data_IF_976100846075
#
_entry.id   IF_976100846075
#
_cell.length_a   1.000
_cell.length_b   1.000
_cell.length_c   1.000
_cell.angle_alpha   90.00
_cell.angle_beta   90.00
_cell.angle_gamma   90.00
#
_symmetry.space_group_name_H-M   'P 1'
#
loop_
_entity.id
_entity.type
_entity.pdbx_description
1 polymer ?
#
# COMPACT_ATOMS: atom_id res chain seq x y z
N UNK A 1 -3.48 -7.55 6.06
CA UNK A 1 -3.69 -7.47 4.63
C UNK A 1 -4.17 -9.12 4.81
N UNK A 2 -6.05 -9.05 4.60
CA UNK A 2 -6.99 -10.09 4.51
C UNK A 2 -6.44 -10.17 2.74
N UNK A 3 -6.03 -10.62 2.29
CA UNK A 3 -6.00 -11.00 0.76
C UNK A 3 -7.18 -11.88 0.96
N UNK A 4 -8.55 -11.73 0.35
CA UNK A 4 -9.25 -12.95 -0.16
C UNK A 4 -8.53 -13.60 -0.96
N UNK A 5 -7.97 -14.32 -0.53
CA UNK A 5 -7.02 -16.10 -1.52
C UNK A 5 -7.96 -16.61 -2.25
N UNK A 6 -9.18 -16.74 -2.15
CA UNK A 6 -10.14 -17.77 -2.58
C UNK A 6 -9.87 -18.05 -4.33
N UNK A 7 -9.37 -17.25 -4.99
CA UNK A 7 -8.88 -17.34 -6.24
C UNK A 7 -7.08 -17.89 -6.36
N UNK A 8 -6.54 -17.39 -5.29
CA UNK A 8 -4.98 -17.42 -5.44
C UNK A 8 -4.56 -18.53 -4.92
N UNK A 9 -5.03 -19.14 -4.06
CA UNK A 9 -4.54 -20.57 -3.54
C UNK A 9 -4.33 -21.55 -4.63
N UNK A 10 -5.12 -21.71 -5.37
CA UNK A 10 -5.04 -22.40 -6.20
C UNK A 10 -3.61 -22.47 -7.32
N UNK A 11 -3.39 -21.27 -7.54
CA UNK A 11 -2.02 -20.49 -8.19
C UNK A 11 -0.82 -20.59 -7.60
N UNK A 12 -0.84 -20.33 -5.94
CA UNK A 12 0.64 -20.51 -5.45
C UNK A 12 0.89 -21.39 -4.53
N UNK A 13 1.61 -22.51 -4.98
CA UNK A 13 1.67 -23.99 -4.25
C UNK A 13 3.14 -22.90 -3.62
N UNK A 14 2.89 -22.01 -3.31
CA UNK A 14 4.23 -21.64 -2.53
C UNK A 14 3.77 -21.43 -1.04
N UNK A 15 4.65 -22.39 0.08
CA UNK A 15 4.36 -22.18 1.03
C UNK A 15 5.14 -20.91 2.18
N UNK A 16 4.53 -19.84 2.27
CA UNK A 16 5.24 -19.14 3.07
C UNK A 16 4.38 -19.12 4.57
N UNK A 17 4.46 -18.78 5.51
CA UNK A 17 4.40 -18.30 6.22
C UNK A 17 3.68 -16.50 6.97
N UNK A 18 2.79 -15.93 7.33
CA UNK A 18 2.56 -14.96 7.94
C UNK A 18 3.03 -14.51 9.66
N UNK A 19 3.55 -13.30 9.59
CA UNK A 19 4.27 -13.12 11.15
C UNK A 19 3.02 -12.06 11.60
N UNK A 20 2.56 -11.80 12.46
CA UNK A 20 2.00 -10.84 12.82
C UNK A 20 2.59 -9.94 13.46
N UNK A 21 2.06 -8.96 14.02
CA UNK A 21 2.58 -8.07 15.22
C UNK A 21 3.96 -6.99 14.75
N UNK A 22 4.91 -6.46 16.02
CA UNK A 22 6.33 -5.91 15.64
C UNK A 22 6.95 -6.98 14.93
N UNK A 23 7.85 -6.32 14.16
CA UNK A 23 8.56 -6.60 13.00
C UNK A 23 9.88 -7.03 13.87
N UNK A 24 10.57 -6.31 14.52
CA UNK A 24 11.75 -6.37 15.12
C UNK A 24 11.82 -7.23 16.23
N UNK A 25 10.74 -7.47 17.11
CA UNK A 25 10.12 -8.60 18.11
C UNK A 25 10.12 -9.63 17.24
N UNK A 26 9.55 -9.66 16.32
CA UNK A 26 9.54 -11.31 15.77
C UNK A 26 10.70 -11.63 15.04
N UNK A 27 11.87 -10.54 14.45
CA UNK A 27 13.15 -11.41 13.93
C UNK A 27 13.71 -11.15 15.32
N UNK A 28 13.66 -10.36 16.33
CA UNK A 28 14.40 -11.08 17.55
C UNK A 28 13.96 -12.41 18.00
N UNK A 29 13.30 -12.84 18.10
CA UNK A 29 12.98 -14.39 18.16
C UNK A 29 13.32 -15.13 16.80
N UNK A 30 13.87 -14.70 16.06
CA UNK A 30 14.31 -15.77 15.01
C UNK A 30 15.91 -15.63 14.93
N UNK A 31 16.48 -15.10 15.75
CA UNK A 31 17.73 -14.45 16.13
C UNK A 31 18.39 -13.68 14.39
N UNK A 32 17.32 -13.13 13.75
CA UNK A 32 17.87 -12.32 12.71
C UNK A 32 17.91 -10.59 13.43
N UNK A 33 18.79 -9.98 12.56
CA UNK A 33 19.53 -8.68 12.88
C UNK A 33 17.87 -7.90 11.85
N UNK A 34 17.33 -6.83 12.78
CA UNK A 34 16.52 -6.25 11.67
C UNK A 34 17.21 -5.29 10.69
N UNK A 35 16.53 -5.05 9.71
CA UNK A 35 17.18 -3.96 8.52
C UNK A 35 16.58 -2.90 8.73
N UNK A 36 17.81 -2.00 8.41
CA UNK A 36 18.12 -0.15 8.56
C UNK A 36 17.59 0.07 7.52
N UNK A 37 16.58 0.99 7.31
CA UNK A 37 14.95 1.60 8.09
C UNK A 37 14.58 -0.22 7.89
N UNK A 38 13.54 -0.35 9.45
CA UNK A 38 12.90 -1.20 9.08
C UNK A 38 11.43 -0.67 8.50
N UNK A 39 11.20 -1.19 7.50
CA UNK A 39 10.03 -1.00 6.67
C UNK A 39 8.98 -2.16 6.43
N UNK A 40 7.91 -2.21 6.41
CA UNK A 40 6.82 -2.79 5.73
C UNK A 40 6.64 -2.88 4.24
N UNK A 41 6.32 -4.26 3.32
CA UNK A 41 6.88 -5.59 4.04
C UNK A 41 7.97 -5.59 4.44
N UNK A 42 8.43 -7.09 5.13
CA UNK A 42 9.89 -7.72 5.45
C UNK A 42 9.81 -8.71 5.74
N UNK A 43 10.26 -9.44 4.38
CA UNK A 43 10.27 -11.03 4.19
C UNK A 43 11.96 -11.18 5.11
N UNK A 44 11.45 -12.45 5.12
CA UNK A 44 12.74 -13.62 5.49
C UNK A 44 12.75 -15.09 4.12
N UNK A 45 13.80 -14.48 3.62
CA UNK A 45 14.50 -15.90 2.73
C UNK A 45 15.71 -16.63 3.12
N UNK A 46 16.16 -17.82 2.24
CA UNK A 46 17.17 -18.38 2.78
C UNK A 46 17.97 -18.05 1.60
N UNK A 47 19.27 -17.74 1.89
CA UNK A 47 20.28 -17.49 0.62
C UNK A 47 20.71 -18.64 0.12
N UNK A 48 21.66 -19.37 -0.94
CA UNK A 48 22.28 -19.85 -1.58
C UNK A 48 22.93 -20.96 0.04
N UNK A 49 23.73 -20.77 0.62
CA UNK A 49 24.04 -21.07 2.41
C UNK A 49 23.02 -21.66 3.42
N UNK A 50 22.04 -21.63 2.74
CA UNK A 50 20.69 -22.19 3.58
C UNK A 50 20.60 -21.45 4.68
N UNK A 51 21.11 -19.93 4.83
CA UNK A 51 21.64 -18.74 6.09
C UNK A 51 19.95 -17.92 5.77
N UNK A 52 19.28 -17.43 6.42
CA UNK A 52 18.32 -16.81 6.75
C UNK A 52 18.62 -15.42 6.37
N UNK A 53 18.14 -14.58 5.50
CA UNK A 53 18.33 -12.98 4.88
C UNK A 53 17.37 -12.35 5.19
N UNK A 54 17.27 -11.29 5.61
CA UNK A 54 16.14 -10.27 5.68
C UNK A 54 15.85 -9.34 4.52
N UNK A 55 14.75 -9.49 4.01
CA UNK A 55 14.92 -7.98 2.57
C UNK A 55 13.36 -7.05 3.21
N UNK A 56 13.39 -5.87 3.21
CA UNK A 56 12.84 -4.84 3.31
C UNK A 56 12.08 -4.27 2.39
N UNK A 57 11.10 -3.68 2.13
CA UNK A 57 10.74 -2.49 0.90
C UNK A 57 10.41 -3.63 -0.79
N UNK A 58 9.34 -2.70 -0.76
CA UNK A 58 8.54 -3.84 -1.77
C UNK A 58 9.51 -3.72 -2.78
N UNK A 59 10.23 -2.87 -3.69
CA UNK A 59 10.47 -2.71 -4.97
C UNK A 59 11.53 -3.54 -4.82
N UNK A 60 13.19 -3.38 -4.01
CA UNK A 60 13.72 -4.55 -4.13
C UNK A 60 13.33 -6.00 -3.70
N UNK A 61 12.18 -6.14 -3.17
CA UNK A 61 11.62 -7.73 -2.58
C UNK A 61 11.37 -8.01 -3.92
N UNK A 62 10.36 -7.30 -4.76
CA UNK A 62 9.99 -7.88 -6.42
C UNK A 62 11.02 -7.79 -7.13
N UNK A 63 11.86 -7.31 -7.33
CA UNK A 63 12.80 -7.57 -8.13
C UNK A 63 13.85 -8.71 -8.00
N UNK A 64 14.38 -8.92 -6.46
CA UNK A 64 14.39 -10.10 -5.74
C UNK A 64 13.77 -11.32 -6.31
N UNK A 65 12.41 -11.37 -6.05
CA UNK A 65 11.69 -12.46 -6.27
C UNK A 65 11.58 -12.77 -8.31
N UNK A 66 11.72 -11.71 -9.01
CA UNK A 66 11.64 -11.58 -10.32
C UNK A 66 13.28 -12.48 -10.67
N UNK A 67 14.46 -12.35 -9.93
CA UNK A 67 15.91 -12.80 -10.71
C UNK A 67 15.70 -14.16 -9.91
N UNK A 68 14.82 -15.03 -8.77
CA UNK A 68 14.40 -16.36 -8.88
C UNK A 68 13.66 -16.90 -9.46
N UNK A 69 12.78 -16.20 -9.84
CA UNK A 69 11.38 -17.41 -10.02
C UNK A 69 10.56 -16.56 -11.81
N UNK A 70 11.37 -16.51 -12.63
CA UNK A 70 11.07 -16.50 -13.97
C UNK A 70 10.23 -16.83 -14.95
N UNK A 71 9.00 -17.63 -14.27
CA UNK A 71 8.37 -18.20 -14.83
C UNK A 71 6.93 -17.41 -15.05
N UNK A 72 6.38 -16.32 -13.98
CA UNK A 72 5.54 -15.76 -13.77
C UNK A 72 5.74 -13.99 -13.60
N UNK A 73 6.37 -13.31 -14.45
CA UNK A 73 6.98 -12.22 -13.95
C UNK A 73 6.14 -11.28 -13.94
N UNK A 74 6.24 -10.10 -13.65
CA UNK A 74 5.17 -9.13 -12.68
C UNK A 74 5.76 -7.92 -13.74
N UNK A 75 6.99 -7.86 -14.91
CA UNK A 75 7.89 -6.54 -14.61
C UNK A 75 7.59 -6.96 -16.51
N UNK A 76 6.75 -6.28 -17.39
CA UNK A 76 6.69 -6.24 -18.77
C UNK A 76 8.05 -6.77 -19.09
N UNK A 77 7.88 -7.54 -20.31
CA UNK A 77 9.37 -7.64 -20.74
C UNK A 77 9.65 -6.90 -22.02
N UNK A 78 8.79 -6.17 -22.61
CA UNK A 78 9.13 -4.83 -23.71
C UNK A 78 9.61 -3.54 -22.80
N UNK A 79 11.19 -2.94 -23.57
CA UNK A 79 11.32 -2.41 -23.03
C UNK A 79 10.81 -0.82 -22.12
N UNK A 80 9.70 -0.61 -23.45
CA UNK A 80 9.01 0.73 -23.42
C UNK A 80 8.06 0.20 -21.67
N UNK A 81 7.33 -0.89 -22.17
CA UNK A 81 6.44 -1.28 -21.25
C UNK A 81 6.97 -1.28 -19.61
N UNK A 82 8.47 -1.74 -19.66
CA UNK A 82 9.04 -2.16 -18.26
C UNK A 82 9.21 -0.66 -17.97
N UNK A 83 9.69 0.45 -18.58
CA UNK A 83 10.16 1.49 -18.06
C UNK A 83 8.73 2.24 -17.81
N UNK A 84 7.94 2.05 -18.04
CA UNK A 84 6.22 2.59 -17.59
C UNK A 84 6.18 2.10 -16.63
N UNK A 85 6.10 0.91 -16.44
CA UNK A 85 5.61 0.12 -15.27
C UNK A 85 6.48 0.59 -14.16
N UNK A 86 7.94 0.58 -14.47
CA UNK A 86 8.73 1.19 -13.21
C UNK A 86 8.12 2.66 -13.00
N UNK A 87 7.93 3.46 -13.36
CA UNK A 87 7.65 4.94 -13.76
C UNK A 87 6.25 5.20 -12.71
N UNK A 88 5.43 3.98 -13.00
CA UNK A 88 3.86 4.31 -12.65
C UNK A 88 3.73 3.29 -11.05
N UNK A 89 5.18 2.56 -11.02
CA UNK A 89 5.01 2.11 -9.17
C UNK A 89 6.02 3.05 -8.74
N UNK A 90 7.17 4.02 -8.95
CA UNK A 90 7.27 5.00 -8.76
C UNK A 90 6.18 5.99 -7.81
N UNK A 91 5.76 6.29 -9.10
CA UNK A 91 4.52 7.23 -8.87
C UNK A 91 3.71 6.74 -7.83
N UNK A 92 3.15 5.65 -7.82
CA UNK A 92 2.40 5.14 -6.59
C UNK A 92 2.64 5.38 -5.20
N UNK A 93 4.32 4.71 -5.68
CA UNK A 93 4.66 4.56 -4.22
C UNK A 93 5.36 6.40 -3.49
N UNK A 94 5.45 7.19 -4.22
CA UNK A 94 5.85 8.28 -4.08
C UNK A 94 4.46 9.93 -4.26
N UNK A 95 4.22 9.37 -4.98
CA UNK A 95 2.65 10.69 -5.24
C UNK A 95 1.76 9.92 -4.54
N UNK A 96 1.08 9.02 -4.73
CA UNK A 96 -0.56 8.46 -4.19
C UNK A 96 -0.48 8.45 -2.97
N UNK A 97 0.95 8.37 -2.71
CA UNK A 97 0.94 8.18 -1.12
C UNK A 97 0.70 9.58 -0.47
N UNK A 98 1.24 10.71 -1.25
CA UNK A 98 1.13 12.02 -0.73
C UNK A 98 -0.55 12.37 -0.81
N UNK A 99 -1.20 11.36 -1.43
CA UNK A 99 -3.08 11.93 -1.24
C UNK A 99 -3.43 10.89 -0.44
N UNK A 100 -3.59 9.86 0.04
CA UNK A 100 -3.63 9.16 0.76
C UNK A 100 -3.40 9.63 2.29
N UNK A 101 -1.95 10.10 2.39
CA UNK A 101 -2.12 11.20 3.86
C UNK A 101 -2.59 12.24 3.81
N UNK A 102 -2.54 13.11 3.29
CA UNK A 102 -3.07 14.57 2.80
C UNK A 102 -4.55 13.53 3.11
N UNK A 103 -5.34 13.73 2.60
CA UNK A 103 -7.09 12.93 2.98
C UNK A 103 -6.92 12.28 4.48
N UNK A 104 -6.23 11.81 4.71
CA UNK A 104 -6.53 10.84 5.82
C UNK A 104 -6.26 11.99 7.11
N UNK A 105 -5.67 12.82 6.98
CA UNK A 105 -4.81 13.48 8.54
C UNK A 105 -5.48 15.22 8.17
N UNK A 106 -5.30 15.88 6.94
CA UNK A 106 -6.43 16.94 6.51
C UNK A 106 -7.32 17.09 6.92
N UNK A 107 -8.17 16.23 6.35
CA UNK A 107 -9.74 16.34 6.48
C UNK A 107 -10.07 15.54 8.09
N UNK A 108 -10.90 16.39 8.94
CA UNK A 108 -10.98 15.79 10.09
C UNK A 108 -12.03 14.72 10.51
N UNK A 109 -13.04 14.44 9.59
CA UNK A 109 -13.79 13.00 9.40
C UNK A 109 -12.89 12.10 9.29
N UNK A 110 -11.81 12.16 8.74
CA UNK A 110 -10.71 10.94 7.72
C UNK A 110 -9.94 10.85 9.39
N UNK A 111 -9.23 11.43 9.86
CA UNK A 111 -8.56 12.10 10.75
C UNK A 111 -9.33 11.77 12.20
N UNK A 112 -10.48 11.32 12.34
CA UNK A 112 -10.94 10.80 13.46
C UNK A 112 -11.42 9.68 13.37
N UNK A 113 -11.79 9.19 11.67
CA UNK A 113 -11.70 7.52 11.36
C UNK A 113 -10.32 6.77 11.83
N UNK A 114 -9.38 7.77 11.05
CA UNK A 114 -7.95 6.67 11.07
C UNK A 114 -7.11 6.78 12.47
N UNK A 115 -7.52 7.77 13.15
CA UNK A 115 -6.85 7.97 14.61
C UNK A 115 -7.11 6.68 15.37
N UNK A 116 -8.76 6.01 15.43
CA UNK A 116 -9.23 4.91 16.32
C UNK A 116 -8.70 3.67 15.69
N UNK A 117 -9.30 3.50 14.18
CA UNK A 117 -8.76 2.71 13.40
C UNK A 117 -7.54 1.93 13.54
N UNK A 118 -6.74 3.05 13.15
CA UNK A 118 -5.22 2.40 13.42
C UNK A 118 -4.64 2.13 14.70
N UNK A 119 -5.23 2.38 15.99
CA UNK A 119 -5.08 1.83 17.19
C UNK A 119 -5.23 0.45 17.41
N UNK A 120 -7.31 0.09 16.99
CA UNK A 120 -7.70 -1.12 17.01
C UNK A 120 -7.17 -2.25 16.17
N UNK A 121 -6.19 -1.97 14.49
CA UNK A 121 -5.59 -2.32 14.06
C UNK A 121 -4.08 -3.47 14.71
N UNK A 122 -3.85 -2.30 15.53
CA UNK A 122 -2.42 -2.96 16.74
C UNK A 122 -3.29 -3.96 17.50
N UNK A 123 -4.23 -3.14 18.36
CA UNK A 123 -4.75 -4.38 19.34
C UNK A 123 -6.24 -4.14 19.63
N UNK A 124 -6.80 -5.24 18.93
CA UNK A 124 -8.57 -4.69 18.79
C UNK A 124 -9.24 -5.22 20.42
N UNK A 125 -7.97 -6.05 21.35
CA UNK A 125 -8.84 -5.79 22.58
C UNK A 125 -8.19 -4.98 23.54
N UNK A 126 -7.95 -4.01 23.41
CA UNK A 126 -7.65 -2.54 23.94
C UNK A 126 -8.78 -2.08 24.66
N UNK A 127 -8.43 -1.42 25.74
CA UNK A 127 -9.18 -1.16 26.48
C UNK A 127 -9.71 0.23 26.10
N UNK A 128 -10.85 1.01 26.35
CA UNK A 128 -11.58 2.14 25.41
C UNK A 128 -10.61 3.43 26.05
N UNK A 129 -10.33 3.64 27.55
CA UNK A 129 -9.32 4.84 27.60
C UNK A 129 -7.85 4.89 26.57
N UNK A 130 -7.81 3.70 27.29
CA UNK A 130 -6.01 3.69 26.15
C UNK A 130 -6.31 3.92 25.10
N UNK A 131 -7.50 3.23 24.57
CA UNK A 131 -7.63 3.35 22.93
C UNK A 131 -7.76 5.38 22.33
N UNK A 132 -8.59 5.78 23.25
CA UNK A 132 -8.52 7.16 23.34
C UNK A 132 -7.43 7.98 23.31
N UNK A 133 -6.32 7.29 24.40
CA UNK A 133 -5.44 8.05 24.99
C UNK A 133 -4.82 8.34 23.10
N UNK A 134 -4.31 6.73 22.76
CA UNK A 134 -3.64 6.26 21.94
C UNK A 134 -3.74 6.81 20.55
N UNK A 135 -5.10 7.15 20.40
CA UNK A 135 -5.52 8.01 18.98
C UNK A 135 -5.55 9.11 18.91
N UNK A 136 -5.45 9.84 20.24
CA UNK A 136 -5.09 11.28 20.15
C UNK A 136 -3.58 11.50 19.74
N UNK A 137 -2.77 10.59 20.64
CA UNK A 137 -1.13 11.02 20.48
C UNK A 137 -0.77 10.18 18.50
N UNK A 138 -1.17 9.63 17.94
CA UNK A 138 -1.03 8.87 16.72
C UNK A 138 -2.02 10.55 15.99
N UNK A 139 -3.11 10.52 15.94
CA UNK A 139 -3.55 11.82 15.73
C UNK A 139 -2.88 13.50 15.79
N UNK A 140 -2.40 13.84 16.75
CA UNK A 140 -1.13 14.81 16.77
C UNK A 140 -0.27 14.48 16.14
N UNK A 141 0.38 13.37 16.05
CA UNK A 141 1.50 13.18 15.80
C UNK A 141 1.92 13.36 14.10
N UNK A 142 0.55 12.89 13.42
CA UNK A 142 0.21 12.67 11.87
C UNK A 142 -0.04 13.90 11.23
N UNK A 143 -0.81 14.74 12.04
CA UNK A 143 -1.42 16.04 11.47
C UNK A 143 -0.02 16.99 11.71
N UNK A 144 0.23 17.47 12.45
CA UNK A 144 1.82 17.69 12.44
C UNK A 144 2.63 17.91 11.65
N UNK A 145 2.27 16.25 11.07
CA UNK A 145 3.71 16.21 9.38
C UNK A 145 3.15 16.17 8.33
N UNK A 146 2.15 16.77 8.51
CA UNK A 146 1.13 17.39 6.74
C UNK A 146 2.48 17.71 6.05
N UNK A 147 3.08 18.59 6.80
CA UNK A 147 4.06 19.39 5.56
C UNK A 147 5.13 18.27 5.15
N UNK A 148 5.43 17.09 5.33
CA UNK A 148 6.18 15.74 5.01
C UNK A 148 5.68 15.82 3.63
N UNK A 149 4.33 15.90 3.45
CA UNK A 149 3.64 15.25 2.14
C UNK A 149 2.93 16.98 1.06
N UNK A 150 3.76 17.77 1.57
CA UNK A 150 3.61 18.77 1.09
C UNK A 150 1.82 19.72 1.44
N UNK A 151 1.56 19.32 2.47
CA UNK A 151 -0.44 18.82 2.54
C UNK A 151 -0.62 20.61 3.75
N UNK A 152 -0.71 22.07 2.70
CA UNK A 152 -1.35 23.12 3.59
C UNK A 152 -2.69 23.26 3.14
N UNK A 153 -3.10 24.48 3.39
CA UNK A 153 -4.07 25.28 3.08
C UNK A 153 -3.78 25.67 1.60
N UNK A 154 -2.91 26.19 0.83
CA UNK A 154 -2.51 26.26 -0.46
C UNK A 154 -2.04 25.57 -1.36
N UNK A 155 -1.91 24.61 -0.80
CA UNK A 155 -1.54 23.08 -1.49
C UNK A 155 -3.07 22.13 -1.83
N UNK A 156 -3.69 22.11 -0.54
CA UNK A 156 -4.74 20.80 -0.33
C UNK A 156 -5.58 21.25 -1.55
N UNK A 157 -5.84 22.71 -2.46
CA UNK A 157 -7.01 22.20 -3.46
C UNK A 157 -6.44 21.48 -4.71
N UNK A 158 -4.95 22.04 -4.68
CA UNK A 158 -4.13 21.21 -5.97
C UNK A 158 -3.74 19.60 -5.80
N UNK A 159 -3.69 19.25 -4.67
CA UNK A 159 -3.79 18.04 -4.07
C UNK A 159 -5.62 17.11 -4.14
N UNK A 160 -6.46 18.35 -4.32
CA UNK A 160 -7.60 17.52 -4.37
C UNK A 160 -7.84 17.10 -6.00
N UNK A 161 -7.29 18.08 -6.68
CA UNK A 161 -7.98 18.16 -8.27
C UNK A 161 -6.90 17.16 -8.96
N UNK A 162 -5.63 17.33 -8.30
CA UNK A 162 -4.40 15.81 -8.75
C UNK A 162 -5.32 14.75 -8.62
N UNK A 163 -6.11 14.35 -7.17
CA UNK A 163 -6.29 12.87 -6.84
C UNK A 163 -7.41 13.00 -7.79
N UNK A 164 -8.39 13.97 -8.21
CA UNK A 164 -9.22 13.78 -9.02
C UNK A 164 -8.84 13.30 -10.45
N UNK A 165 -7.90 13.93 -11.12
CA UNK A 165 -7.67 13.51 -12.46
C UNK A 165 -7.15 12.49 -12.34
N UNK A 166 -6.58 11.86 -11.05
CA UNK A 166 -5.90 10.67 -11.22
C UNK A 166 -6.89 9.58 -11.33
N UNK A 167 -8.24 9.60 -10.49
CA UNK A 167 -9.08 8.73 -10.75
C UNK A 167 -9.92 8.59 -12.08
N UNK A 168 -10.07 9.83 -12.80
CA UNK A 168 -10.29 10.20 -14.06
C UNK A 168 -9.45 9.21 -15.42
N UNK A 169 -8.38 9.32 -14.82
CA UNK A 169 -7.95 8.57 -16.24
C UNK A 169 -7.83 6.89 -16.04
N UNK A 170 -7.97 6.20 -14.53
CA UNK A 170 -8.09 5.22 -13.84
C UNK A 170 -9.47 4.71 -14.45
N UNK A 171 -10.63 5.55 -14.65
CA UNK A 171 -11.95 4.93 -14.54
C UNK A 171 -11.98 4.84 -16.55
N UNK A 172 -11.20 5.87 -17.15
CA UNK A 172 -11.06 5.45 -18.32
C UNK A 172 -10.12 4.69 -18.85
N UNK A 173 -8.85 4.19 -18.46
CA UNK A 173 -8.23 3.21 -18.46
C UNK A 173 -8.96 1.58 -18.43
N UNK A 174 -9.69 1.44 -17.31
CA UNK A 174 -10.59 0.33 -16.62
C UNK A 174 -11.40 -0.04 -17.82
N UNK A 175 -11.87 1.11 -18.53
CA UNK A 175 -13.20 0.74 -19.45
C UNK A 175 -12.12 -0.21 -20.81
N UNK A 176 -10.65 -0.24 -20.92
CA UNK A 176 -10.17 -0.89 -21.83
C UNK A 176 -9.36 -2.40 -21.57
N UNK A 177 -8.89 -2.06 -20.19
CA UNK A 177 -7.77 -2.86 -20.05
C UNK A 177 -8.22 -2.96 -18.00
N UNK A 178 -7.87 -4.01 -18.02
CA UNK A 178 -8.25 -4.67 -16.09
C UNK A 178 -7.25 -4.13 -15.70
N UNK A 179 -5.66 -4.25 -16.23
CA UNK A 179 -4.32 -3.98 -15.66
C UNK A 179 -3.65 -2.87 -16.81
N UNK A 180 -2.66 -2.55 -15.74
CA UNK A 180 -2.36 -1.12 -16.56
C UNK A 180 -1.35 -1.49 -17.85
N UNK A 181 -0.86 -3.18 -17.92
CA UNK A 181 -0.23 -3.84 -18.95
C UNK A 181 -0.93 -4.64 -20.07
N UNK A 182 -2.22 -4.71 -19.51
CA UNK A 182 -3.08 -6.08 -20.24
C UNK A 182 -4.08 -6.95 -19.41
N UNK A 183 -3.74 -7.99 -19.24
CA UNK A 183 -4.54 -9.25 -18.92
C UNK A 183 -3.67 -9.47 -17.27
N UNK A 184 -2.56 -9.27 -16.51
CA UNK A 184 -2.37 -9.33 -15.85
C UNK A 184 -1.25 -8.51 -15.02
N UNK A 185 -1.66 -8.62 -13.71
CA UNK A 185 -1.31 -7.26 -13.17
C UNK A 185 -0.04 -7.31 -13.27
N UNK A 186 1.03 -5.88 -13.12
CA UNK A 186 2.13 -6.12 -13.39
C UNK A 186 3.02 -5.33 -11.26
N UNK A 187 4.05 -4.92 -11.63
CA UNK A 187 4.70 -4.44 -10.02
C UNK A 187 4.06 -2.72 -10.03
N UNK A 188 3.64 -1.93 -10.76
CA UNK A 188 2.35 -0.79 -11.23
C UNK A 188 1.31 -1.36 -10.45
N UNK A 189 0.52 -2.42 -10.65
CA UNK A 189 -0.15 -2.57 -10.64
C UNK A 189 -0.68 -2.77 -8.71
N UNK A 190 0.65 -3.06 -8.58
CA UNK A 190 0.58 -3.80 -6.59
C UNK A 190 0.90 -2.51 -6.13
N UNK A 191 1.88 -1.38 -6.75
CA UNK A 191 2.32 -0.55 -6.13
C UNK A 191 0.51 0.37 -6.22
N UNK A 192 0.28 0.75 -7.32
CA UNK A 192 -1.24 1.59 -6.77
C UNK A 192 -2.16 0.84 -6.16
N UNK A 193 -2.51 -0.35 -6.23
CA UNK A 193 -3.44 -1.15 -5.22
C UNK A 193 -2.81 -0.84 -3.72
N UNK A 194 -1.44 -0.85 -3.54
CA UNK A 194 -1.56 -0.54 -2.10
C UNK A 194 -1.81 1.04 -1.24
N UNK A 195 -1.37 1.81 -2.24
CA UNK A 195 -2.38 3.13 -1.77
C UNK A 195 -3.78 3.54 -2.27
N UNK A 196 -4.11 2.67 -3.17
CA UNK A 196 -5.88 2.83 -3.62
C UNK A 196 -6.33 2.39 -2.06
N UNK A 197 -6.15 0.81 -1.86
CA UNK A 197 -6.88 0.09 -0.83
C UNK A 197 -7.08 1.05 0.27
N UNK A 198 -5.52 1.80 0.84
CA UNK A 198 -6.46 2.96 1.71
C UNK A 198 -7.14 4.31 1.74
N UNK A 199 -6.77 4.48 0.19
CA UNK A 199 -7.80 5.48 0.00
C UNK A 199 -9.11 5.40 -0.41
N UNK A 200 -9.09 4.33 -1.23
CA UNK A 200 -10.65 3.85 -1.25
C UNK A 200 -11.32 2.66 -0.07
N UNK A 201 -10.83 2.25 0.59
CA UNK A 201 -11.60 1.29 1.55
C UNK A 201 -10.85 1.38 2.94
N UNK A 202 -10.18 2.43 3.35
CA UNK A 202 -10.15 2.72 4.39
C UNK A 202 -10.32 4.64 5.06
N UNK A 203 -10.26 5.29 4.24
CA UNK A 203 -10.17 6.84 4.38
C UNK A 203 -11.61 7.46 3.41
N UNK A 204 -12.74 7.78 4.25
CA UNK A 204 -14.18 8.11 4.08
C UNK A 204 -14.01 9.36 2.82
N UNK A 205 -13.69 10.42 3.14
CA UNK A 205 -13.33 11.07 2.03
C UNK A 205 -12.87 11.12 0.87
N UNK A 206 -11.87 10.11 0.35
CA UNK A 206 -11.25 9.74 -0.99
C UNK A 206 -12.01 9.08 -1.65
N UNK A 207 -13.16 7.89 -0.55
CA UNK A 207 -13.67 7.29 -1.02
C UNK A 207 -14.65 7.81 -1.72
N UNK A 208 -15.82 8.46 -1.05
CA UNK A 208 -17.05 9.43 -1.76
C UNK A 208 -16.19 9.66 -2.98
N UNK A 209 -15.32 10.49 -3.44
CA UNK A 209 -14.78 11.09 -4.25
C UNK A 209 -14.48 9.85 -5.52
N UNK A 210 -14.04 8.79 -4.94
CA UNK A 210 -14.02 7.81 -5.99
C UNK A 210 -14.96 7.06 -6.38
N UNK A 211 -16.10 7.43 -5.28
CA UNK A 211 -17.56 6.37 -5.81
C UNK A 211 -18.20 7.77 -7.19
N UNK A 212 -18.11 8.63 -6.75
CA UNK A 212 -18.61 9.55 -7.86
C UNK A 212 -18.26 9.80 -9.01
N UNK A 213 -16.39 9.60 -8.96
CA UNK A 213 -15.60 9.59 -10.39
C UNK A 213 -15.15 8.53 -10.69
N UNK A 214 -14.57 7.43 -10.51
CA UNK A 214 -14.44 6.47 -10.25
C UNK A 214 -14.77 4.88 -9.84
N UNK A 215 -15.90 4.56 -10.22
CA UNK A 215 -16.72 3.55 -9.63
C UNK A 215 -15.70 1.81 -10.02
N UNK A 216 -15.27 1.89 -11.25
CA UNK A 216 -14.12 0.67 -11.39
C UNK A 216 -13.05 0.77 -11.10
N UNK A 217 -12.05 2.08 -10.34
CA UNK A 217 -11.59 1.89 -9.43
C UNK A 217 -11.14 1.27 -8.24
N UNK A 218 -12.79 1.48 -7.44
CA UNK A 218 -13.16 0.29 -6.71
C UNK A 218 -13.37 -0.56 -6.82
N UNK A 219 -13.88 -1.25 -7.82
CA UNK A 219 -13.98 -2.51 -8.27
C UNK A 219 -13.03 -3.18 -8.07
N UNK A 220 -12.26 -2.59 -9.40
CA UNK A 220 -10.77 -3.23 -9.45
C UNK A 220 -9.93 -3.27 -7.89
N UNK A 221 -9.91 -2.51 -6.96
CA UNK A 221 -9.38 -2.48 -5.66
C UNK A 221 -9.73 -3.59 -4.99
N UNK A 222 -11.29 -3.98 -5.38
CA UNK A 222 -11.96 -5.36 -4.93
C UNK A 222 -11.05 -6.79 -5.51
N UNK A 223 -10.66 -6.61 -6.50
CA UNK A 223 -10.27 -8.05 -7.03
C UNK A 223 -8.48 -8.00 -7.73
N UNK A 224 -8.20 -7.15 -7.14
CA UNK A 224 -6.33 -7.24 -7.08
C UNK A 224 -6.27 -8.12 -5.54
#
# INVERSE_FOLDING_TARGET
>A
IKCSLVGSEMCIRDRYTVSWGDVVHNLSLLKIEPPKPVLLPTIILKNDDGKNICKTDTTPIIRYLEEINKTKSVIPNHPILNFLNYLLEDFADEWTTKYMFHYRWYFKQDAENAKKMLVLQHKLDIDNELMEQFSEVIADRQINRLWVVGSNNETANLIDLSYKRYLELLESHLTTSTFMFGQRPSSADFGMYGQLSQLVGFDPTPRDIACEISPRTISWVSIM
#
